data_IF_385798229404
#
_entry.id   IF_385798229404
#
_cell.length_a   1.000
_cell.length_b   1.000
_cell.length_c   1.000
_cell.angle_alpha   90.00
_cell.angle_beta   90.00
_cell.angle_gamma   90.00
#
_symmetry.space_group_name_H-M   'P 1'
#
loop_
_entity.id
_entity.type
_entity.pdbx_description
1 polymer ?
#
# COMPACT_ATOMS: atom_id res chain seq x y z
N UNK A 1 -28.65 7.53 -13.21
CA UNK A 1 -27.96 8.00 -14.76
C UNK A 1 -27.23 6.48 -15.04
N UNK A 2 -27.76 5.58 -15.51
CA UNK A 2 -27.08 4.48 -16.18
C UNK A 2 -26.25 4.74 -17.92
N UNK A 3 -25.52 4.90 -17.60
CA UNK A 3 -24.56 5.04 -18.96
C UNK A 3 -24.33 4.10 -19.70
N UNK A 4 -25.69 3.86 -20.87
CA UNK A 4 -25.61 2.65 -21.91
C UNK A 4 -24.26 2.84 -22.83
N UNK A 5 -22.90 2.25 -22.07
CA UNK A 5 -21.99 2.07 -23.29
C UNK A 5 -21.89 0.84 -23.75
N UNK A 6 -21.73 0.95 -24.69
CA UNK A 6 -21.80 -0.75 -25.97
C UNK A 6 -20.81 -1.90 -25.06
N UNK A 7 -20.89 -2.49 -25.25
CA UNK A 7 -20.54 -4.04 -24.68
C UNK A 7 -19.00 -4.03 -25.14
N UNK A 8 -18.33 -3.30 -26.28
CA UNK A 8 -17.21 -3.37 -26.67
C UNK A 8 -16.58 -2.63 -25.97
N UNK A 9 -16.78 -0.48 -25.26
CA UNK A 9 -16.07 -0.10 -24.82
C UNK A 9 -16.41 -0.38 -23.88
N UNK A 10 -16.88 -1.06 -23.01
CA UNK A 10 -16.63 -1.41 -21.73
C UNK A 10 -15.72 -2.49 -21.76
N UNK A 11 -15.55 -3.72 -22.71
CA UNK A 11 -14.15 -4.78 -22.96
C UNK A 11 -13.53 -3.90 -22.93
N UNK A 12 -13.13 -2.83 -23.70
CA UNK A 12 -11.64 -1.91 -24.01
C UNK A 12 -11.17 -1.08 -23.02
N UNK A 13 -11.88 -0.48 -22.08
CA UNK A 13 -12.05 -0.28 -20.31
C UNK A 13 -11.62 -1.12 -19.69
N UNK A 14 -12.17 -1.96 -19.90
CA UNK A 14 -11.66 -3.21 -18.70
C UNK A 14 -10.08 -3.69 -19.30
N UNK A 15 -9.50 -4.32 -20.37
CA UNK A 15 -8.33 -4.65 -20.69
C UNK A 15 -7.71 -3.39 -20.32
N UNK A 16 -8.05 -2.25 -20.62
CA UNK A 16 -6.85 -0.93 -20.23
C UNK A 16 -6.60 -0.63 -18.83
N UNK A 17 -7.79 -0.67 -17.90
CA UNK A 17 -7.64 -0.67 -16.55
C UNK A 17 -6.86 -1.69 -16.11
N UNK A 18 -6.83 -3.28 -16.65
CA UNK A 18 -6.49 -4.24 -16.46
C UNK A 18 -4.78 -4.30 -16.64
N UNK A 19 -4.65 -4.06 -17.84
CA UNK A 19 -2.98 -3.51 -18.38
C UNK A 19 -2.55 -2.65 -16.87
N UNK A 20 -3.30 -1.57 -16.89
CA UNK A 20 -3.02 -0.74 -15.49
C UNK A 20 -2.56 -1.12 -13.87
N UNK A 21 -3.58 -2.15 -13.84
CA UNK A 21 -3.07 -3.16 -12.59
C UNK A 21 -1.63 -3.90 -12.83
N UNK A 22 -1.65 -4.42 -13.97
CA UNK A 22 -0.21 -4.98 -14.24
C UNK A 22 0.99 -4.07 -13.62
N UNK A 23 0.64 -3.09 -14.42
CA UNK A 23 1.72 -2.32 -14.33
C UNK A 23 1.83 -1.93 -12.86
N UNK A 24 1.07 -1.48 -12.25
CA UNK A 24 1.09 -0.49 -10.89
C UNK A 24 1.51 -1.88 -9.85
N UNK A 25 1.35 -3.34 -10.08
CA UNK A 25 1.42 -4.35 -9.17
C UNK A 25 2.61 -4.66 -9.08
N UNK A 26 2.70 -4.76 -10.76
CA UNK A 26 4.64 -5.28 -10.89
C UNK A 26 5.55 -4.75 -10.06
N UNK A 27 5.76 -3.34 -9.75
CA UNK A 27 6.78 -3.40 -9.16
C UNK A 27 6.82 -4.02 -7.65
N UNK A 28 5.79 -3.68 -7.03
CA UNK A 28 5.44 -4.59 -5.44
C UNK A 28 5.54 -6.30 -5.86
N UNK A 29 5.28 -6.89 -6.99
CA UNK A 29 5.15 -8.42 -7.25
C UNK A 29 7.23 -8.36 -6.83
N UNK A 30 7.87 -7.82 -7.76
CA UNK A 30 9.52 -8.04 -7.60
C UNK A 30 10.18 -7.61 -6.64
N UNK A 31 9.53 -6.69 -5.52
CA UNK A 31 9.61 -6.05 -4.26
C UNK A 31 9.82 -7.38 -3.42
N UNK A 32 8.44 -7.97 -3.53
CA UNK A 32 8.55 -9.12 -2.94
C UNK A 32 9.18 -10.36 -3.03
N UNK A 33 9.57 -10.91 -4.68
CA UNK A 33 10.28 -11.54 -5.01
C UNK A 33 11.91 -11.33 -4.51
N UNK A 34 11.91 -10.17 -4.79
CA UNK A 34 13.76 -9.81 -3.90
C UNK A 34 13.37 -9.67 -2.69
N UNK A 35 12.65 -9.81 -1.77
CA UNK A 35 12.70 -10.04 -0.23
C UNK A 35 12.92 -11.50 -0.12
N UNK A 36 12.62 -12.43 -0.89
CA UNK A 36 12.60 -13.69 -1.17
C UNK A 36 14.02 -14.28 -0.93
N UNK A 37 14.91 -13.38 -2.33
CA UNK A 37 16.23 -14.12 -2.44
C UNK A 37 17.54 -13.47 -1.55
N UNK A 38 18.61 -13.62 -1.51
CA UNK A 38 19.90 -13.18 -0.98
C UNK A 38 20.10 -12.30 -1.16
N UNK A 39 20.78 -11.09 -0.32
CA UNK A 39 21.19 -10.08 -0.58
C UNK A 39 21.95 -9.99 -1.50
N UNK A 40 21.95 -9.21 -2.97
CA UNK A 40 22.62 -9.29 -4.18
C UNK A 40 22.37 -9.42 -5.37
N UNK A 41 21.13 -10.39 -5.16
CA UNK A 41 20.66 -11.06 -6.49
C UNK A 41 19.85 -10.20 -7.23
N UNK A 42 19.68 -9.03 -6.67
CA UNK A 42 18.15 -8.44 -7.15
C UNK A 42 18.84 -7.37 -7.89
N UNK A 43 20.63 -7.74 -8.67
CA UNK A 43 21.18 -7.27 -9.05
C UNK A 43 21.93 -8.10 -10.61
N UNK A 44 22.08 -9.28 -10.01
CA UNK A 44 21.90 -10.10 -11.26
C UNK A 44 21.62 -9.82 -12.40
N UNK A 45 22.60 -10.15 -13.76
CA UNK A 45 21.97 -10.85 -14.73
C UNK A 45 21.77 -11.92 -15.33
N UNK A 46 20.57 -12.32 -15.64
CA UNK A 46 19.53 -12.12 -15.70
C UNK A 46 18.67 -11.85 -13.77
N UNK A 47 17.85 -10.89 -13.94
CA UNK A 47 16.82 -11.19 -12.83
C UNK A 47 16.27 -12.03 -12.38
N UNK A 48 15.95 -11.98 -10.94
CA UNK A 48 15.67 -13.43 -10.65
C UNK A 48 14.01 -12.64 -10.66
N UNK A 49 12.62 -13.12 -11.19
CA UNK A 49 11.38 -13.15 -11.62
C UNK A 49 10.39 -14.26 -10.62
N UNK A 50 11.27 -14.93 -9.86
CA UNK A 50 10.80 -16.18 -9.00
C UNK A 50 11.59 -16.50 -7.30
N UNK A 51 10.23 -16.11 -6.63
CA UNK A 51 10.79 -16.12 -5.21
C UNK A 51 11.58 -17.21 -4.96
N UNK A 52 12.62 -16.85 -3.98
CA UNK A 52 13.85 -17.56 -3.26
C UNK A 52 12.95 -18.48 -1.85
N UNK A 53 14.13 -19.31 -1.41
CA UNK A 53 13.97 -20.04 -0.27
C UNK A 53 14.34 -18.92 0.72
N UNK A 54 14.70 -17.78 0.59
CA UNK A 54 15.92 -16.72 1.66
C UNK A 54 14.66 -16.40 2.41
N UNK A 55 13.88 -16.33 2.07
CA UNK A 55 12.51 -15.08 2.80
C UNK A 55 12.25 -15.43 4.61
N UNK A 56 12.53 -16.30 4.95
CA UNK A 56 12.06 -16.43 6.57
C UNK A 56 13.65 -16.03 6.73
N UNK A 57 14.86 -16.46 6.39
CA UNK A 57 16.16 -15.63 6.92
C UNK A 57 16.29 -14.54 6.85
N UNK A 58 15.75 -13.97 5.23
CA UNK A 58 15.91 -12.55 5.10
C UNK A 58 14.59 -11.37 6.31
N UNK A 59 13.84 -12.15 6.87
CA UNK A 59 12.66 -11.77 7.54
C UNK A 59 13.24 -11.38 9.02
N UNK A 60 14.37 -13.06 9.65
CA UNK A 60 14.96 -12.59 10.63
C UNK A 60 15.77 -11.90 10.85
N UNK A 61 16.77 -11.96 9.57
CA UNK A 61 17.76 -11.03 9.84
C UNK A 61 17.32 -9.28 9.78
N UNK A 62 16.17 -9.09 9.32
CA UNK A 62 15.77 -8.20 9.37
C UNK A 62 14.93 -7.13 10.41
N UNK A 63 14.81 -8.16 11.34
CA UNK A 63 14.24 -7.84 12.31
C UNK A 63 15.56 -7.70 13.38
N UNK A 64 16.71 -8.56 13.47
CA UNK A 64 17.77 -8.49 14.25
C UNK A 64 18.15 -7.64 14.16
N UNK A 65 18.61 -6.91 12.96
CA UNK A 65 19.62 -5.81 12.55
C UNK A 65 18.75 -4.28 12.81
N UNK A 66 17.37 -4.56 12.61
CA UNK A 66 16.16 -3.25 12.46
C UNK A 66 15.56 -3.00 13.30
N UNK A 67 14.71 -4.15 13.99
CA UNK A 67 13.93 -4.45 14.64
C UNK A 67 12.60 -4.17 13.79
N UNK A 68 12.36 -4.40 12.81
CA UNK A 68 11.26 -4.24 11.90
C UNK A 68 9.55 -4.32 12.50
N UNK A 69 10.05 -5.30 13.66
CA UNK A 69 8.17 -5.67 14.34
C UNK A 69 8.19 -4.43 14.92
N UNK A 70 9.05 -4.01 15.53
CA UNK A 70 8.63 -2.98 16.71
C UNK A 70 9.01 -2.10 15.72
N UNK A 71 9.67 -1.31 14.94
CA UNK A 71 9.16 -0.04 13.90
C UNK A 71 7.65 0.06 13.21
N UNK A 72 7.43 -1.15 12.74
CA UNK A 72 6.13 -1.40 12.46
C UNK A 72 5.00 -1.39 13.43
N UNK A 73 5.05 -1.71 14.83
CA UNK A 73 4.33 -1.40 15.71
C UNK A 73 4.19 -0.09 16.32
N UNK A 74 5.75 0.73 16.50
CA UNK A 74 5.51 2.39 16.40
C UNK A 74 4.86 3.23 15.79
N UNK A 75 4.87 2.59 14.13
CA UNK A 75 4.16 3.28 12.74
C UNK A 75 2.58 3.30 13.35
N UNK A 76 2.28 1.58 13.54
CA UNK A 76 0.79 1.39 13.66
C UNK A 76 0.56 2.43 14.67
N UNK A 77 0.97 2.41 15.92
CA UNK A 77 0.46 2.53 16.92
C UNK A 77 0.23 4.30 17.23
N UNK A 78 1.36 5.12 16.17
CA UNK A 78 0.88 6.47 16.11
C UNK A 78 -0.10 6.76 14.88
N UNK A 79 0.18 6.02 13.90
CA UNK A 79 -1.26 6.27 13.14
C UNK A 79 -2.18 6.39 13.53
N UNK A 80 -2.67 4.85 14.31
CA UNK A 80 -4.11 4.82 14.96
C UNK A 80 -4.43 5.87 15.83
N UNK A 81 -3.40 6.15 16.99
CA UNK A 81 -3.56 7.54 18.14
C UNK A 81 -4.13 8.58 16.87
N UNK A 82 -3.34 8.64 16.15
CA UNK A 82 -3.41 10.07 15.63
C UNK A 82 -4.74 10.24 14.48
N UNK A 83 -5.07 8.99 14.18
CA UNK A 83 -6.63 8.95 12.95
C UNK A 83 -7.32 9.15 13.77
N UNK A 84 -7.69 8.52 15.17
CA UNK A 84 -8.66 8.41 16.03
C UNK A 84 -9.06 9.73 16.83
N UNK A 85 -8.00 10.58 17.38
CA UNK A 85 -7.61 11.59 17.61
C UNK A 85 -8.28 12.78 16.68
N UNK A 86 -7.39 12.92 15.41
CA UNK A 86 -8.17 13.65 14.68
C UNK A 86 -9.47 13.74 14.47
N UNK A 87 -9.70 12.48 13.87
CA UNK A 87 -11.13 12.07 13.56
C UNK A 87 -11.95 12.68 14.38
N UNK A 88 -12.42 12.81 15.89
CA UNK A 88 -13.09 13.08 16.63
C UNK A 88 -12.83 14.90 16.73
N UNK A 89 -11.74 15.46 16.72
CA UNK A 89 -11.56 16.97 16.29
C UNK A 89 -12.12 17.23 15.25
N UNK A 90 -12.34 16.72 14.02
CA UNK A 90 -12.36 17.24 12.66
C UNK A 90 -14.19 16.75 12.87
N UNK A 91 -14.81 15.87 13.51
CA UNK A 91 -16.09 15.49 13.52
C UNK A 91 -16.63 16.62 14.48
N UNK A 92 -16.15 16.89 15.64
CA UNK A 92 -16.75 17.76 16.46
C UNK A 92 -16.39 19.46 15.60
N UNK A 93 -15.33 20.05 15.40
CA UNK A 93 -15.30 21.24 14.48
C UNK A 93 -16.14 21.25 13.30
N UNK A 94 -16.61 20.06 12.13
CA UNK A 94 -17.36 19.74 11.34
C UNK A 94 -18.52 20.01 11.71
N UNK A 95 -18.93 19.61 12.78
CA UNK A 95 -20.47 19.68 13.44
C UNK A 95 -20.86 21.30 14.10
N UNK A 96 -19.22 21.57 14.95
CA UNK A 96 -19.69 22.95 15.29
C UNK A 96 -20.13 24.19 13.81
N UNK A 97 -19.25 23.96 12.96
CA UNK A 97 -19.01 24.94 11.59
C UNK A 97 -20.40 24.23 10.83
N UNK A 98 -20.77 23.08 10.63
CA UNK A 98 -22.33 22.39 10.03
C UNK A 98 -23.71 23.08 11.05
N UNK A 99 -23.82 23.22 12.32
CA UNK A 99 -24.75 23.45 12.89
C UNK A 99 -24.87 24.96 13.48
N UNK A 100 -23.52 25.53 14.41
CA UNK A 100 -23.67 26.53 14.74
C UNK A 100 -23.27 28.00 13.71
N UNK A 101 -23.96 29.45 14.15
CA UNK A 101 -23.65 30.32 13.52
C UNK A 101 -22.87 31.49 14.41
N UNK A 102 -21.46 30.95 13.45
CA UNK A 102 -20.55 32.08 13.77
C UNK A 102 -20.34 32.99 13.58
N UNK A 103 -20.27 34.37 14.10
CA UNK A 103 -19.48 35.99 13.81
C UNK A 103 -18.90 35.83 13.48
N UNK A 104 -18.29 35.74 11.55
CA UNK A 104 -17.64 35.96 10.95
C UNK A 104 -16.87 37.22 11.45
#
# INVERSE_FOLDING_TARGET
>A
MRHNVSPFRKTLLYIFLFIGVIVSVFPFYWMFVGATNPSGEIFNVPPNFLPGDYGWENFKNLNENVGIVRVLGNSLFITLTFTVLSAIVCTAAGYAFAKFQFKG
#
